data_IF_546807660008
#
_entry.id   IF_546807660008
#
_cell.length_a   1.000
_cell.length_b   1.000
_cell.length_c   1.000
_cell.angle_alpha   90.00
_cell.angle_beta   90.00
_cell.angle_gamma   90.00
#
_symmetry.space_group_name_H-M   'P 1'
#
loop_
_entity.id
_entity.type
_entity.pdbx_description
1 polymer ?
#
# COMPACT_ATOMS: atom_id res chain seq x y z
N UNK A 1 -13.21 22.25 -9.95
CA UNK A 1 -13.29 20.82 -10.32
C UNK A 1 -14.46 20.27 -10.02
N UNK A 2 -14.89 19.19 -10.95
CA UNK A 2 -16.10 18.99 -11.00
C UNK A 2 -15.86 17.29 -10.24
N UNK A 3 -16.30 16.29 -9.81
CA UNK A 3 -16.00 15.03 -9.30
C UNK A 3 -15.64 14.09 -10.84
N UNK A 4 -16.51 14.32 -11.78
CA UNK A 4 -16.56 13.70 -13.13
C UNK A 4 -14.62 14.00 -13.71
N UNK A 5 -13.81 15.35 -13.34
CA UNK A 5 -13.08 15.79 -13.63
C UNK A 5 -11.70 15.25 -12.82
N UNK A 6 -11.86 14.87 -11.75
CA UNK A 6 -11.38 13.88 -10.88
C UNK A 6 -11.06 12.82 -10.93
N UNK A 7 -12.51 11.36 -11.62
CA UNK A 7 -12.34 10.45 -11.63
C UNK A 7 -11.63 10.66 -12.75
N UNK A 8 -11.46 11.16 -13.86
CA UNK A 8 -10.98 10.83 -15.09
C UNK A 8 -9.65 11.77 -15.50
N UNK A 9 -9.01 12.42 -14.69
CA UNK A 9 -7.86 12.59 -13.92
C UNK A 9 -7.15 11.50 -13.54
N UNK A 10 -7.58 11.12 -12.69
CA UNK A 10 -6.72 9.94 -11.74
C UNK A 10 -7.15 8.79 -12.67
N UNK A 11 -7.52 8.52 -13.00
CA UNK A 11 -8.06 7.00 -14.34
C UNK A 11 -7.01 7.04 -15.39
N UNK A 12 -6.65 8.92 -15.47
CA UNK A 12 -5.75 8.68 -16.59
C UNK A 12 -4.20 8.20 -16.24
N UNK A 13 -4.06 8.56 -15.34
CA UNK A 13 -2.86 8.98 -14.44
C UNK A 13 -2.26 7.95 -13.81
N UNK A 14 -3.31 7.19 -12.97
CA UNK A 14 -2.82 6.30 -12.03
C UNK A 14 -1.99 4.81 -12.40
N UNK A 15 -0.72 4.40 -12.03
CA UNK A 15 -0.29 2.76 -12.58
C UNK A 15 -0.17 2.47 -11.29
N UNK A 16 -0.64 1.31 -11.52
CA UNK A 16 -0.11 -0.26 -10.65
C UNK A 16 0.69 -1.41 -11.57
N UNK A 17 1.00 -1.64 -10.89
CA UNK A 17 2.44 -2.52 -11.15
C UNK A 17 2.84 -3.84 -10.13
N UNK A 18 1.49 -4.77 -9.82
CA UNK A 18 1.92 -6.35 -9.47
C UNK A 18 3.32 -6.64 -9.31
N UNK A 19 4.27 -7.16 -8.26
CA UNK A 19 5.40 -7.97 -8.29
C UNK A 19 5.50 -9.13 -7.35
N UNK A 20 4.47 -9.67 -8.11
CA UNK A 20 4.39 -11.18 -8.40
C UNK A 20 5.75 -12.19 -7.77
N UNK A 21 7.08 -11.84 -7.99
CA UNK A 21 8.29 -12.42 -7.48
C UNK A 21 8.06 -12.02 -5.82
N UNK A 22 7.84 -10.95 -5.13
CA UNK A 22 7.55 -10.84 -3.99
C UNK A 22 7.04 -11.60 -2.99
N UNK A 23 5.50 -12.01 -3.36
CA UNK A 23 4.35 -12.68 -2.80
C UNK A 23 4.65 -14.21 -2.38
N UNK A 24 4.87 -14.23 -0.70
CA UNK A 24 5.01 -15.68 -0.54
C UNK A 24 6.57 -15.54 -0.15
N UNK A 25 7.39 -14.40 0.05
CA UNK A 25 8.73 -14.52 0.79
C UNK A 25 8.60 -14.76 1.85
N UNK A 26 8.93 -15.43 3.00
CA UNK A 26 8.85 -15.47 4.24
C UNK A 26 9.97 -14.41 4.77
N UNK A 27 9.75 -13.27 6.06
CA UNK A 27 10.89 -12.44 6.21
C UNK A 27 11.02 -12.69 7.74
N UNK A 28 11.85 -13.03 8.23
CA UNK A 28 12.19 -13.48 9.95
C UNK A 28 12.22 -11.80 10.38
N UNK A 29 11.28 -11.17 10.91
CA UNK A 29 11.88 -9.87 11.72
C UNK A 29 11.80 -10.18 13.69
N UNK A 30 13.12 -9.61 13.73
CA UNK A 30 14.25 -10.29 14.66
C UNK A 30 13.21 -8.72 15.95
N UNK A 31 13.74 -7.87 15.80
CA UNK A 31 12.81 -6.82 16.51
C UNK A 31 12.77 -5.44 16.03
N UNK A 32 11.50 -4.93 16.46
CA UNK A 32 11.19 -3.32 15.76
C UNK A 32 12.31 -2.54 15.40
N UNK A 33 13.26 -2.36 15.80
CA UNK A 33 14.66 -1.67 15.56
C UNK A 33 15.78 -2.20 14.50
N UNK A 34 15.01 -3.29 14.31
CA UNK A 34 15.99 -4.00 13.00
C UNK A 34 14.94 -4.49 11.68
N UNK A 35 13.45 -4.02 11.87
CA UNK A 35 12.73 -4.46 10.46
C UNK A 35 13.42 -3.75 9.42
N UNK A 36 13.87 -2.78 9.46
CA UNK A 36 13.68 -1.84 7.54
C UNK A 36 15.21 -3.28 7.29
N UNK A 37 16.46 -3.53 8.16
CA UNK A 37 17.34 -4.55 7.78
C UNK A 37 17.11 -5.52 7.21
N UNK A 38 16.26 -6.20 8.30
CA UNK A 38 15.20 -7.52 8.42
C UNK A 38 14.48 -7.94 7.13
N UNK A 39 13.88 -6.52 6.61
CA UNK A 39 12.99 -6.61 5.34
C UNK A 39 13.60 -6.70 4.57
N UNK A 40 15.09 -5.58 4.17
CA UNK A 40 16.14 -4.76 2.90
C UNK A 40 16.47 -6.62 2.80
N UNK A 41 17.11 -7.26 3.97
CA UNK A 41 18.43 -8.74 3.32
C UNK A 41 16.98 -9.47 2.82
N UNK A 42 16.16 -9.67 3.01
CA UNK A 42 15.35 -10.76 2.92
C UNK A 42 14.75 -10.75 1.37
N UNK A 43 14.73 -9.39 0.90
CA UNK A 43 13.89 -8.89 -0.53
C UNK A 43 15.04 -8.44 -1.56
N UNK A 44 16.55 -8.21 -0.89
CA UNK A 44 17.40 -7.36 -1.65
C UNK A 44 17.75 -8.09 -3.28
N UNK A 45 17.83 -9.08 -3.43
CA UNK A 45 17.65 -9.47 -4.76
C UNK A 45 16.47 -9.19 -5.87
N UNK A 46 15.38 -8.59 -5.16
CA UNK A 46 14.72 -8.05 -6.19
C UNK A 46 14.24 -6.41 -5.90
N UNK A 47 14.97 -6.08 -4.74
CA UNK A 47 14.44 -4.67 -4.92
C UNK A 47 15.31 -3.72 -5.96
N UNK A 48 14.64 -2.47 -6.40
CA UNK A 48 15.56 -1.61 -7.72
C UNK A 48 16.90 -1.26 -6.68
N UNK A 49 17.88 -1.18 -7.21
CA UNK A 49 18.71 -0.59 -7.03
C UNK A 49 18.67 1.59 -6.21
N UNK A 50 17.97 1.36 -6.64
CA UNK A 50 17.54 3.00 -6.09
C UNK A 50 16.47 2.81 -5.19
N UNK A 51 15.83 1.65 -4.40
CA UNK A 51 14.71 1.95 -3.32
C UNK A 51 15.38 2.20 -1.91
N UNK A 52 14.30 3.04 -1.97
CA UNK A 52 14.72 4.09 -0.63
C UNK A 52 13.81 3.88 0.25
N UNK A 53 14.55 3.43 1.63
CA UNK A 53 13.23 2.75 2.92
C UNK A 53 12.52 3.99 3.32
N UNK A 54 11.20 3.92 3.12
CA UNK A 54 10.56 4.91 3.99
C UNK A 54 9.16 4.56 4.42
N UNK A 55 9.47 4.24 5.63
CA UNK A 55 8.83 3.93 6.92
C UNK A 55 8.03 4.87 7.48
N UNK A 56 6.75 4.66 7.71
CA UNK A 56 5.92 5.18 8.55
C UNK A 56 6.87 5.20 9.95
N UNK A 57 6.11 6.05 11.09
CA UNK A 57 6.82 6.10 12.51
C UNK A 57 6.75 4.53 13.00
N UNK A 58 7.63 4.50 13.83
CA UNK A 58 7.94 3.16 14.72
C UNK A 58 6.21 2.90 15.59
N UNK A 59 5.73 3.72 15.98
CA UNK A 59 4.20 3.54 16.98
C UNK A 59 3.22 2.98 16.18
N UNK A 60 3.06 3.29 14.78
CA UNK A 60 1.80 3.05 13.70
C UNK A 60 2.61 1.60 13.33
N UNK A 61 3.68 1.34 13.33
CA UNK A 61 4.12 -0.50 12.58
C UNK A 61 3.84 -0.73 14.15
N UNK A 62 4.63 -0.83 15.11
CA UNK A 62 4.11 -1.43 16.20
C UNK A 62 2.53 -1.71 16.77
N UNK A 63 1.72 -0.74 16.48
CA UNK A 63 0.34 -0.71 16.64
C UNK A 63 -0.40 -1.90 15.74
N UNK A 64 0.31 -1.31 14.25
CA UNK A 64 -0.35 -2.74 12.95
C UNK A 64 0.26 -3.76 13.53
N UNK A 65 0.89 -4.16 13.98
CA UNK A 65 1.96 -5.35 14.56
C UNK A 65 0.95 -5.94 15.30
N UNK A 66 0.79 -5.13 16.25
CA UNK A 66 0.36 -5.96 17.92
C UNK A 66 -1.06 -5.91 17.55
N UNK A 67 -2.16 -5.32 16.99
CA UNK A 67 -3.75 -5.30 16.78
C UNK A 67 -3.89 -6.85 15.51
N UNK A 68 -3.25 -6.33 14.24
CA UNK A 68 -3.65 -6.91 13.26
C UNK A 68 -2.27 -8.13 12.51
N UNK A 69 -1.02 -8.14 13.56
CA UNK A 69 -0.18 -8.99 12.71
C UNK A 69 0.38 -8.82 11.46
N UNK A 70 0.06 -6.74 11.09
CA UNK A 70 0.48 -6.52 10.41
C UNK A 70 1.83 -5.71 9.93
N UNK A 71 2.44 -5.67 9.01
CA UNK A 71 3.27 -4.73 8.55
C UNK A 71 3.49 -3.89 7.03
N UNK A 72 2.94 -2.99 7.30
CA UNK A 72 2.54 -2.03 5.43
C UNK A 72 4.36 -1.44 5.46
N UNK A 73 5.01 -2.08 4.90
CA UNK A 73 6.45 -1.54 4.68
C UNK A 73 6.31 -0.69 2.61
N UNK A 74 7.33 -0.38 2.62
CA UNK A 74 7.35 1.31 1.64
C UNK A 74 8.76 1.20 1.54
N UNK A 75 8.83 1.26 -0.13
CA UNK A 75 9.90 2.28 -0.13
C UNK A 75 9.94 3.22 -1.54
N UNK A 76 10.65 4.50 -1.20
CA UNK A 76 10.84 5.36 -2.59
C UNK A 76 11.35 4.86 -3.39
N UNK A 77 11.18 4.61 -4.69
CA UNK A 77 11.63 4.11 -6.14
C UNK A 77 11.43 5.03 -7.87
N UNK A 78 12.29 4.67 -8.09
CA UNK A 78 11.96 6.38 -9.61
C UNK A 78 10.94 5.87 -10.18
N UNK A 79 10.33 6.44 -10.82
CA UNK A 79 9.04 6.31 -11.33
C UNK A 79 9.16 5.90 -12.53
N UNK A 80 10.32 5.70 -12.99
CA UNK A 80 10.99 4.65 -14.63
C UNK A 80 10.13 3.45 -13.81
N UNK A 81 10.05 3.02 -13.22
CA UNK A 81 9.59 1.22 -12.52
C UNK A 81 8.11 1.08 -13.06
N UNK A 82 7.42 2.42 -13.86
CA UNK A 82 6.15 2.82 -13.79
C UNK A 82 5.86 3.27 -15.22
N UNK A 83 7.14 2.94 -16.36
CA UNK A 83 6.85 2.90 -17.45
C UNK A 83 6.36 1.93 -18.32
N UNK A 84 6.52 0.63 -18.00
CA UNK A 84 6.25 -0.34 -18.67
C UNK A 84 5.77 -1.50 -17.92
N UNK A 85 4.50 -2.08 -18.35
CA UNK A 85 3.70 -3.57 -17.43
C UNK A 85 3.40 -2.99 -16.57
N UNK A 86 2.24 -2.31 -16.13
CA UNK A 86 1.72 -1.17 -14.98
C UNK A 86 0.26 -1.38 -16.41
N UNK A 87 -0.85 -1.40 -14.88
CA UNK A 87 -1.86 -1.39 -14.90
C UNK A 87 -2.48 0.39 -14.66
N UNK A 88 -3.61 0.21 -14.99
CA UNK A 88 -4.24 1.79 -15.30
C UNK A 88 -5.72 1.85 -15.54
N UNK A 89 -5.82 3.05 -15.46
CA UNK A 89 -7.76 3.83 -15.97
C UNK A 89 -8.66 2.86 -14.86
N UNK A 90 -10.18 3.31 -15.50
CA UNK A 90 -10.96 3.09 -14.34
C UNK A 90 -11.58 1.61 -14.32
N UNK A 91 -10.85 0.67 -14.31
CA UNK A 91 -11.00 -0.97 -14.24
C UNK A 91 -9.61 -1.10 -13.70
N UNK A 92 -8.65 -0.24 -13.44
CA UNK A 92 -7.58 -0.73 -12.39
C UNK A 92 -8.55 -0.35 -11.19
N UNK A 93 -9.30 0.92 -11.39
CA UNK A 93 -10.01 1.74 -9.92
C UNK A 93 -10.63 0.41 -9.67
N UNK A 94 -11.84 0.23 -10.48
CA UNK A 94 -12.57 -0.92 -10.23
C UNK A 94 -12.08 -2.00 -9.43
N UNK A 95 -10.90 -2.80 -9.87
CA UNK A 95 -10.05 -3.75 -9.82
C UNK A 95 -9.64 -3.60 -8.69
N UNK A 96 -9.45 -2.82 -7.87
CA UNK A 96 -9.06 -2.17 -6.99
C UNK A 96 -10.41 -1.95 -5.40
N UNK A 97 -11.40 -1.92 -5.90
CA UNK A 97 -12.54 -2.01 -5.28
C UNK A 97 -13.03 -0.83 -4.92
N UNK A 98 -12.80 0.47 -5.75
CA UNK A 98 -13.26 1.91 -5.65
C UNK A 98 -14.78 1.43 -6.97
N UNK A 99 -15.32 2.14 -5.84
CA UNK A 99 -16.78 2.19 -6.46
C UNK A 99 -16.93 3.48 -7.26
N UNK A 100 -16.60 3.61 -8.60
CA UNK A 100 -16.95 4.20 -9.49
C UNK A 100 -18.21 4.42 -9.58
N UNK A 101 -19.35 3.41 -9.68
CA UNK A 101 -20.49 3.68 -9.98
C UNK A 101 -21.55 4.33 -9.11
N UNK A 102 -21.11 4.20 -7.97
CA UNK A 102 -22.00 4.88 -6.96
C UNK A 102 -21.68 6.27 -6.85
N UNK A 103 -20.35 6.73 -7.23
CA UNK A 103 -19.79 8.39 -7.29
C UNK A 103 -21.07 8.67 -8.67
N UNK A 104 -21.04 8.09 -9.48
CA UNK A 104 -22.07 8.46 -10.84
C UNK A 104 -23.66 8.88 -10.62
N UNK A 105 -24.01 7.82 -8.73
CA UNK A 105 -25.74 8.18 -8.82
C UNK A 105 -26.08 9.74 -8.19
N UNK A 106 -26.67 10.09 -8.91
CA UNK A 106 -27.08 11.95 -8.37
C UNK A 106 -27.68 11.68 -6.70
N UNK A 107 -28.37 10.57 -6.35
CA UNK A 107 -28.79 10.46 -4.96
C UNK A 107 -27.21 9.88 -4.11
N UNK A 108 -26.84 9.71 -4.48
CA UNK A 108 -25.27 9.70 -3.33
C UNK A 108 -24.81 11.37 -2.80
N UNK A 109 -24.44 11.24 -1.47
CA UNK A 109 -24.00 12.44 -1.50
C UNK A 109 -22.42 12.32 -1.35
N UNK A 110 -21.60 13.03 -2.39
CA UNK A 110 -20.25 12.51 -2.95
C UNK A 110 -19.46 13.14 -1.91
N UNK A 111 -19.69 13.89 -0.93
CA UNK A 111 -18.62 14.30 -0.12
C UNK A 111 -18.00 13.55 1.18
N UNK A 112 -19.82 12.92 1.31
CA UNK A 112 -19.10 11.35 2.12
C UNK A 112 -18.84 10.09 1.99
N UNK A 113 -18.58 9.93 0.64
CA UNK A 113 -18.28 9.10 0.31
C UNK A 113 -16.36 8.61 0.34
N UNK A 114 -16.52 7.62 0.75
CA UNK A 114 -14.87 7.27 1.23
C UNK A 114 -14.06 7.12 -0.51
N UNK A 115 -14.84 6.50 -1.71
CA UNK A 115 -14.48 6.66 -2.83
C UNK A 115 -13.67 7.32 -3.14
N UNK A 116 -14.85 8.66 -3.18
CA UNK A 116 -14.05 9.99 -3.33
C UNK A 116 -13.25 10.55 -2.69
N UNK A 117 -12.91 10.30 -1.52
CA UNK A 117 -12.18 10.93 -0.77
C UNK A 117 -10.80 10.73 -0.79
N UNK A 118 -10.78 9.19 -0.97
CA UNK A 118 -9.33 9.15 -1.76
C UNK A 118 -8.71 9.25 -3.18
N UNK A 119 -9.95 9.55 -4.13
CA UNK A 119 -9.72 9.77 -5.42
C UNK A 119 -9.21 11.41 -5.42
N UNK A 120 -9.73 11.95 -4.32
CA UNK A 120 -8.77 13.91 -4.03
C UNK A 120 -7.85 13.47 -3.72
N UNK A 121 -7.37 13.23 -2.73
CA UNK A 121 -5.90 12.47 -2.37
C UNK A 121 -4.71 11.55 -3.32
N UNK A 122 -5.25 11.27 -4.48
CA UNK A 122 -4.51 10.68 -5.46
C UNK A 122 -4.51 12.22 -6.33
N UNK A 123 -5.56 12.54 -6.88
CA UNK A 123 -5.38 13.80 -7.42
C UNK A 123 -4.15 14.83 -7.11
N UNK A 124 -3.72 14.69 -5.63
CA UNK A 124 -2.40 15.47 -5.38
C UNK A 124 -1.54 14.57 -5.26
N UNK A 125 -1.55 13.41 -5.05
CA UNK A 125 -0.06 12.49 -5.69
C UNK A 125 0.47 12.58 -6.28
N UNK A 126 -0.69 12.00 -7.10
CA UNK A 126 -0.37 11.96 -8.96
C UNK A 126 0.37 13.05 -9.89
N UNK A 127 -0.10 14.46 -9.19
CA UNK A 127 0.98 15.81 -9.46
C UNK A 127 2.57 15.90 -9.22
N UNK A 128 2.75 14.39 -8.48
CA UNK A 128 3.99 15.04 -7.76
C UNK A 128 5.38 14.16 -8.60
N UNK A 129 4.52 12.72 -9.20
CA UNK A 129 5.68 12.22 -10.18
C UNK A 129 6.08 11.10 -9.33
N UNK A 130 5.96 11.12 -7.72
CA UNK A 130 6.66 9.89 -7.20
C UNK A 130 5.71 8.51 -7.36
N UNK A 131 6.54 7.40 -6.92
CA UNK A 131 6.47 6.57 -7.19
C UNK A 131 6.72 5.54 -5.98
N UNK A 132 6.00 4.29 -5.26
CA UNK A 132 6.01 3.65 -4.10
C UNK A 132 6.37 1.98 -4.51
N UNK A 133 7.37 1.30 -3.82
CA UNK A 133 7.25 0.04 -4.01
C UNK A 133 6.38 -0.29 -2.54
N UNK A 134 5.41 -0.84 -2.53
CA UNK A 134 4.85 -1.57 -1.22
C UNK A 134 4.61 -3.35 -1.04
N UNK A 135 5.34 -3.21 0.32
CA UNK A 135 5.29 -4.61 0.71
C UNK A 135 3.75 -5.03 1.70
N UNK A 136 2.53 -6.01 1.93
CA UNK A 136 2.65 -6.06 2.50
C UNK A 136 2.23 -7.38 3.24
N UNK A 137 2.76 -7.33 4.61
CA UNK A 137 3.52 -8.19 5.46
C UNK A 137 2.65 -9.01 6.35
N UNK A 138 1.72 -9.90 6.20
CA UNK A 138 1.35 -10.11 7.76
C UNK A 138 2.23 -12.14 8.32
N UNK A 139 1.90 -11.69 9.87
CA UNK A 139 2.01 -13.01 10.33
C UNK A 139 0.63 -13.61 10.99
N UNK A 140 0.78 -14.73 11.53
CA UNK A 140 -0.31 -15.76 11.81
C UNK A 140 -0.75 -14.77 12.71
N UNK A 141 -2.09 -15.19 13.20
CA UNK A 141 -2.86 -14.42 14.15
C UNK A 141 -2.23 -14.69 15.41
N UNK A 142 -1.78 -13.96 16.62
CA UNK A 142 -1.45 -14.14 17.92
C UNK A 142 -2.26 -13.94 18.92
N UNK A 143 -3.76 -14.66 19.19
CA UNK A 143 -4.76 -14.47 19.87
C UNK A 143 -5.48 -13.01 19.82
N UNK A 144 -6.04 -12.98 20.88
CA UNK A 144 -6.78 -11.16 20.61
C UNK A 144 -5.94 -10.13 20.45
N UNK A 145 -6.00 -9.35 19.59
CA UNK A 145 -5.86 -8.18 19.53
C UNK A 145 -5.67 -7.02 20.68
N UNK A 146 -3.86 -7.11 20.30
CA UNK A 146 -3.71 -6.28 21.99
C UNK A 146 -2.89 -4.57 21.12
N UNK A 147 -3.04 -3.74 22.33
CA UNK A 147 -2.82 -2.30 22.23
C UNK A 147 -1.65 -1.57 22.01
N UNK A 148 -0.28 -3.20 22.52
CA UNK A 148 0.97 -2.83 22.58
C UNK A 148 1.69 -4.55 22.23
N UNK A 149 2.63 -4.26 21.75
CA UNK A 149 3.39 -5.55 21.32
C UNK A 149 3.52 -6.22 22.84
N UNK A 150 3.20 -7.82 22.89
CA UNK A 150 4.40 -8.69 23.64
C UNK A 150 5.16 -8.58 23.99
N UNK A 151 5.97 -9.03 24.93
CA UNK A 151 7.43 -9.05 24.85
C UNK A 151 8.37 -9.98 24.27
N UNK A 152 7.55 -11.12 24.15
CA UNK A 152 7.49 -12.20 23.59
C UNK A 152 6.96 -12.65 21.95
N UNK A 153 6.69 -11.11 21.31
CA UNK A 153 5.93 -11.30 20.05
C UNK A 153 7.00 -11.65 18.89
N UNK A 154 8.05 -11.21 19.34
CA UNK A 154 9.52 -11.47 18.27
C UNK A 154 10.38 -12.03 18.68
N UNK A 155 11.28 -12.88 17.98
CA UNK A 155 11.13 -12.70 16.63
C UNK A 155 9.80 -13.55 15.84
N UNK A 156 9.63 -13.16 14.82
CA UNK A 156 8.57 -13.53 14.21
C UNK A 156 8.94 -13.77 12.40
N UNK A 157 8.28 -14.67 12.29
CA UNK A 157 8.24 -14.85 10.61
C UNK A 157 6.75 -14.05 10.24
N UNK A 158 7.22 -13.32 8.81
CA UNK A 158 5.69 -12.67 8.38
C UNK A 158 6.00 -13.03 6.83
N UNK A 159 5.37 -12.92 6.48
CA UNK A 159 4.52 -13.44 4.85
C UNK A 159 4.25 -12.24 3.91
N UNK A 160 5.37 -11.92 2.88
CA UNK A 160 4.37 -11.27 1.54
C UNK A 160 3.24 -11.76 0.90
N UNK A 161 2.05 -11.02 1.66
CA UNK A 161 1.04 -11.39 0.79
C UNK A 161 0.80 -10.84 -0.40
N UNK A 162 0.96 -9.37 -0.42
CA UNK A 162 0.73 -8.32 -1.64
C UNK A 162 2.13 -7.54 -1.94
N UNK A 163 2.40 -7.54 -2.70
CA UNK A 163 3.54 -6.34 -3.09
C UNK A 163 3.32 -5.54 -4.60
N UNK A 164 3.58 -4.68 -4.63
CA UNK A 164 3.39 -3.44 -5.49
C UNK A 164 4.79 -2.41 -5.90
N UNK A 165 3.88 -2.07 -6.93
CA UNK A 165 4.77 -0.35 -7.12
C UNK A 165 3.56 0.32 -7.83
N UNK A 166 3.32 1.73 -7.44
CA UNK A 166 2.34 2.36 -7.46
C UNK A 166 2.43 4.12 -7.45
N UNK A 167 1.90 4.79 -8.29
CA UNK A 167 2.38 6.31 -8.03
C UNK A 167 1.19 6.76 -7.51
N UNK A 168 0.41 5.87 -6.78
CA UNK A 168 -0.03 6.66 -5.31
C UNK A 168 -0.49 5.69 -4.18
N UNK A 169 -0.09 6.14 -2.77
CA UNK A 169 -0.29 5.14 -1.92
C UNK A 169 -1.58 4.80 -1.38
N UNK A 170 -2.41 6.06 -2.07
CA UNK A 170 -4.00 5.29 -1.97
C UNK A 170 -4.02 4.56 -2.45
N UNK A 171 -4.04 3.88 -4.01
CA UNK A 171 -4.58 2.59 -4.35
C UNK A 171 -4.19 1.70 -3.09
N UNK A 172 -2.83 1.32 -2.14
CA UNK A 172 -2.67 0.67 -1.53
C UNK A 172 -3.33 0.46 -0.19
N UNK A 173 -3.48 2.11 0.03
CA UNK A 173 -4.59 2.10 1.36
C UNK A 173 -6.12 1.24 0.68
N UNK A 174 -6.86 2.26 0.30
CA UNK A 174 -8.17 1.94 -0.37
C UNK A 174 -8.09 0.08 -0.52
N UNK A 175 -7.33 -0.46 -1.15
CA UNK A 175 -7.13 -1.82 -1.45
C UNK A 175 -7.16 -2.43 -0.09
N UNK A 176 -6.39 -2.32 0.80
CA UNK A 176 -6.29 -3.21 2.32
C UNK A 176 -6.74 -2.68 3.33
N UNK A 177 -7.24 -1.53 3.22
CA UNK A 177 -8.26 -1.06 5.22
C UNK A 177 -9.16 -0.69 4.72
N UNK A 178 -9.88 -0.64 3.78
CA UNK A 178 -11.26 0.26 3.11
C UNK A 178 -12.00 -1.01 2.44
N UNK A 179 -11.77 -1.80 1.96
CA UNK A 179 -12.34 -2.55 1.74
C UNK A 179 -12.26 -4.29 2.49
#
# INVERSE_FOLDING_TARGET
>A
MTYQQVIDFVASKVRYKTLSPFIGLQIPVFAVATLERDIRNAVDSLLPVDAVWDSREVRFVTGAMAKYGLIDAQFTVSPSMLQHDYQQGKLLLQALHFDIAELLDPAVDIEESLTYSALEMMYEELSSSKAWLKLFLRAEAHGDAKLSLPVDYLPRTFVIEDACIANSTYLWVFKHFYF
#
